data_IF_964065534269
#
_entry.id   IF_964065534269
#
_cell.length_a   1.000
_cell.length_b   1.000
_cell.length_c   1.000
_cell.angle_alpha   90.00
_cell.angle_beta   90.00
_cell.angle_gamma   90.00
#
_symmetry.space_group_name_H-M   'P 1'
#
loop_
_entity.id
_entity.type
_entity.pdbx_description
1 polymer ?
#
# COMPACT_ATOMS: atom_id res chain seq x y z
N UNK A 1 34.62 -45.57 41.81
CA UNK A 1 33.39 -45.56 41.43
C UNK A 1 32.41 -44.47 41.87
N UNK A 2 32.18 -43.85 40.54
CA UNK A 2 31.44 -42.22 41.22
C UNK A 2 30.11 -42.40 40.26
N UNK A 3 28.93 -42.55 41.15
CA UNK A 3 27.97 -42.79 40.37
C UNK A 3 27.23 -41.46 40.26
N UNK A 4 26.99 -40.52 39.52
CA UNK A 4 27.04 -39.08 39.31
C UNK A 4 25.61 -39.30 39.18
N UNK A 5 24.93 -38.80 40.49
CA UNK A 5 23.73 -38.68 40.32
C UNK A 5 22.90 -37.44 39.38
N UNK A 6 22.36 -37.94 38.57
CA UNK A 6 21.71 -37.10 37.43
C UNK A 6 20.28 -36.21 38.15
N UNK A 7 20.56 -35.68 38.09
CA UNK A 7 19.25 -34.33 38.97
C UNK A 7 18.20 -34.13 37.38
N UNK A 8 17.20 -34.73 37.55
CA UNK A 8 16.36 -34.80 36.92
C UNK A 8 15.44 -33.48 37.17
N UNK A 9 15.55 -32.15 36.34
CA UNK A 9 15.10 -30.76 36.16
C UNK A 9 13.73 -31.15 35.79
N UNK A 10 12.56 -31.50 36.31
CA UNK A 10 11.40 -31.65 36.05
C UNK A 10 11.61 -30.08 35.55
N UNK A 11 11.23 -29.99 34.44
CA UNK A 11 10.68 -28.43 33.42
C UNK A 11 9.07 -28.57 33.93
N UNK A 12 8.36 -28.10 34.75
CA UNK A 12 7.22 -27.84 35.43
C UNK A 12 6.38 -27.87 34.28
N UNK A 13 5.34 -28.51 33.91
CA UNK A 13 4.19 -28.33 32.85
C UNK A 13 3.90 -26.94 32.67
N UNK A 14 3.69 -26.16 33.53
CA UNK A 14 2.73 -24.71 33.49
C UNK A 14 3.63 -23.77 32.93
N UNK A 15 4.85 -24.50 32.38
CA UNK A 15 5.48 -23.14 31.36
C UNK A 15 5.46 -23.59 30.18
N UNK A 16 4.97 -24.77 29.94
CA UNK A 16 4.33 -25.64 28.65
C UNK A 16 2.90 -25.00 28.07
N UNK A 17 2.20 -24.61 28.98
CA UNK A 17 1.22 -23.64 28.60
C UNK A 17 0.88 -22.09 28.18
N UNK A 18 1.88 -21.57 29.21
CA UNK A 18 1.81 -20.22 28.86
C UNK A 18 3.44 -20.25 27.67
N UNK A 19 3.57 -21.14 26.54
CA UNK A 19 4.30 -20.83 25.87
C UNK A 19 3.10 -21.20 24.43
N UNK A 20 2.40 -21.59 24.36
CA UNK A 20 1.17 -22.22 23.05
C UNK A 20 0.17 -20.91 23.39
N UNK A 21 -0.28 -20.56 24.41
CA UNK A 21 -1.03 -19.08 24.30
C UNK A 21 -0.30 -17.60 23.59
N UNK A 22 0.84 -17.63 23.50
CA UNK A 22 1.72 -17.07 22.82
C UNK A 22 1.70 -17.27 21.27
N UNK A 23 0.91 -17.85 20.42
CA UNK A 23 0.79 -18.16 18.73
C UNK A 23 -0.35 -17.22 18.62
N UNK A 24 0.45 -16.21 18.00
CA UNK A 24 -0.10 -15.20 17.38
C UNK A 24 -1.61 -15.27 17.26
N UNK A 25 -2.79 -15.05 17.83
CA UNK A 25 -3.63 -15.24 17.26
C UNK A 25 -4.24 -14.24 16.01
N UNK A 26 -4.18 -14.58 15.29
CA UNK A 26 -4.89 -14.76 13.94
C UNK A 26 -6.07 -13.69 14.15
N UNK A 27 -5.94 -12.54 14.34
CA UNK A 27 -7.29 -11.50 14.11
C UNK A 27 -9.05 -12.52 13.74
N UNK A 28 -9.66 -12.88 14.19
CA UNK A 28 -10.34 -13.24 13.75
C UNK A 28 -11.28 -12.85 12.61
N UNK A 29 -11.50 -13.05 11.75
CA UNK A 29 -12.56 -11.96 10.82
C UNK A 29 -13.50 -12.12 10.97
N UNK A 30 -13.93 -10.39 11.32
CA UNK A 30 -15.25 -9.99 12.10
C UNK A 30 -16.00 -9.69 10.92
N UNK A 31 -17.36 -9.72 10.77
CA UNK A 31 -18.35 -8.97 9.78
C UNK A 31 -18.60 -7.38 10.14
N UNK A 32 -18.00 -6.53 11.05
CA UNK A 32 -17.53 -5.48 10.73
C UNK A 32 -16.33 -4.62 10.16
N UNK A 33 -15.25 -5.43 9.71
CA UNK A 33 -14.04 -5.55 8.96
C UNK A 33 -14.60 -5.95 7.29
N UNK A 34 -15.09 -6.40 7.17
CA UNK A 34 -16.03 -6.28 5.88
C UNK A 34 -16.71 -5.23 5.42
N UNK A 35 -18.05 -4.73 6.66
CA UNK A 35 -18.74 -3.69 6.90
C UNK A 35 -17.70 -2.03 6.47
N UNK A 36 -16.51 -2.18 7.78
CA UNK A 36 -15.54 -1.21 7.26
C UNK A 36 -14.92 -1.16 5.78
N UNK A 37 -14.56 -2.73 5.38
CA UNK A 37 -14.03 -2.66 3.96
C UNK A 37 -15.14 -1.91 2.57
N UNK A 38 -16.27 -2.40 3.26
CA UNK A 38 -17.56 -1.75 1.80
C UNK A 38 -17.50 -0.67 2.19
N UNK A 39 -17.87 -0.20 3.25
CA UNK A 39 -18.11 1.32 3.49
C UNK A 39 -16.56 2.16 3.06
N UNK A 40 -15.58 1.84 2.92
CA UNK A 40 -14.37 2.49 2.37
C UNK A 40 -14.44 2.31 0.94
N UNK A 41 -14.72 1.48 0.60
CA UNK A 41 -14.54 1.19 -0.86
C UNK A 41 -16.11 1.92 -1.39
N UNK A 42 -17.32 2.11 -1.00
CA UNK A 42 -18.39 2.85 -1.54
C UNK A 42 -17.64 4.34 -1.46
N UNK A 43 -17.61 4.75 -0.52
CA UNK A 43 -16.92 6.29 -0.23
C UNK A 43 -15.93 6.43 -1.82
N UNK A 44 -15.24 5.91 -1.74
CA UNK A 44 -14.49 6.21 -2.97
C UNK A 44 -14.78 5.87 -4.35
N UNK A 45 -15.82 4.83 -4.30
CA UNK A 45 -16.14 4.69 -5.69
C UNK A 45 -17.39 5.96 -5.86
N UNK A 46 -17.87 6.49 -5.45
CA UNK A 46 -19.07 7.70 -4.92
C UNK A 46 -18.20 8.81 -5.37
N UNK A 47 -16.69 8.90 -4.84
CA UNK A 47 -15.70 10.31 -5.27
C UNK A 47 -15.56 9.97 -6.82
N UNK A 48 -15.03 8.52 -7.07
CA UNK A 48 -14.60 8.67 -8.58
C UNK A 48 -16.08 8.19 -9.88
N UNK A 49 -17.15 8.30 -9.34
CA UNK A 49 -17.94 8.21 -9.63
C UNK A 49 -18.79 9.92 -10.29
N UNK A 50 -18.42 10.80 -9.12
CA UNK A 50 -18.59 12.17 -9.21
C UNK A 50 -17.74 12.73 -9.93
N UNK A 51 -16.60 12.78 -9.92
CA UNK A 51 -15.21 13.03 -10.53
C UNK A 51 -15.32 12.37 -12.08
N UNK A 52 -15.74 11.10 -12.88
CA UNK A 52 -15.77 11.03 -13.81
C UNK A 52 -17.32 12.12 -14.54
N UNK A 53 -18.39 12.08 -13.97
CA UNK A 53 -19.19 12.72 -14.34
C UNK A 53 -19.26 14.37 -14.67
N UNK A 54 -18.57 14.76 -13.73
CA UNK A 54 -17.83 16.52 -13.92
C UNK A 54 -16.64 16.63 -14.30
N UNK A 55 -16.01 15.85 -14.45
CA UNK A 55 -14.43 16.15 -14.88
C UNK A 55 -14.01 15.26 -15.59
N UNK A 56 -14.91 14.16 -15.92
CA UNK A 56 -14.22 12.78 -16.94
C UNK A 56 -13.36 12.99 -18.26
N UNK A 57 -12.71 12.05 -18.66
CA UNK A 57 -12.48 11.90 -20.02
C UNK A 57 -13.74 11.82 -20.92
N UNK A 58 -14.26 12.50 -21.97
CA UNK A 58 -15.01 12.12 -22.69
C UNK A 58 -15.59 10.19 -22.99
N UNK A 59 -16.73 9.93 -23.73
CA UNK A 59 -17.09 8.78 -23.76
C UNK A 59 -16.13 7.84 -24.17
N UNK A 60 -15.65 7.81 -25.12
CA UNK A 60 -14.45 6.92 -25.71
C UNK A 60 -13.67 6.10 -24.33
N UNK A 61 -13.52 6.85 -23.01
CA UNK A 61 -12.70 6.27 -22.10
C UNK A 61 -13.66 5.55 -20.61
N UNK A 62 -14.92 5.83 -21.08
CA UNK A 62 -15.85 5.62 -19.95
C UNK A 62 -15.72 4.28 -19.16
N UNK A 63 -15.79 2.93 -20.33
CA UNK A 63 -15.67 1.61 -19.28
C UNK A 63 -14.10 1.30 -18.87
N UNK A 64 -13.41 1.46 -19.51
CA UNK A 64 -11.67 1.85 -19.16
C UNK A 64 -11.64 2.84 -17.41
N UNK A 65 -12.59 3.75 -17.29
CA UNK A 65 -12.27 4.61 -16.26
C UNK A 65 -13.42 4.01 -15.22
N UNK A 66 -14.65 3.21 -15.88
CA UNK A 66 -15.52 2.52 -14.53
C UNK A 66 -14.79 1.44 -13.90
N UNK A 67 -14.21 0.82 -15.19
CA UNK A 67 -13.32 -0.68 -14.65
C UNK A 67 -11.88 -0.20 -13.26
N UNK A 68 -11.17 0.31 -13.39
CA UNK A 68 -10.29 1.08 -13.25
C UNK A 68 -10.95 1.62 -11.82
N UNK A 69 -12.10 2.97 -11.77
CA UNK A 69 -12.74 3.38 -10.71
C UNK A 69 -12.86 1.65 -9.80
N UNK A 70 -13.29 0.88 -10.45
CA UNK A 70 -14.31 -0.07 -9.32
C UNK A 70 -13.03 -1.05 -8.58
N UNK A 71 -11.96 -1.38 -9.99
CA UNK A 71 -10.78 -2.02 -9.15
C UNK A 71 -9.57 -1.12 -7.89
N UNK A 72 -9.64 -0.02 -8.00
CA UNK A 72 -9.29 1.29 -7.36
C UNK A 72 -9.70 1.19 -5.65
N UNK A 73 -11.56 1.13 -5.80
CA UNK A 73 -11.82 1.46 -4.67
C UNK A 73 -12.06 0.07 -4.22
N UNK A 74 -11.84 -0.99 -4.49
CA UNK A 74 -11.91 -2.46 -3.50
C UNK A 74 -10.54 -2.41 -3.23
N UNK A 75 -9.11 -1.70 -3.36
CA UNK A 75 -8.11 -1.94 -3.31
C UNK A 75 -7.71 -0.89 -2.34
N UNK A 76 -7.87 0.55 -2.48
CA UNK A 76 -7.51 1.57 -1.89
C UNK A 76 -8.81 1.68 -0.16
N UNK A 77 -9.87 0.87 -0.42
CA UNK A 77 -11.01 0.49 0.93
C UNK A 77 -10.19 -0.46 1.61
N UNK A 78 -9.69 -1.33 1.29
CA UNK A 78 -8.97 -2.87 1.79
C UNK A 78 -7.55 -2.05 2.11
N UNK A 79 -6.75 -0.72 1.80
CA UNK A 79 -5.67 -0.20 2.09
C UNK A 79 -6.28 0.16 3.48
N UNK A 80 -7.08 1.25 3.33
CA UNK A 80 -7.75 1.94 4.54
C UNK A 80 -8.08 1.30 5.64
N UNK A 81 -9.04 0.04 5.57
CA UNK A 81 -9.60 -0.66 6.62
C UNK A 81 -8.53 -0.95 7.22
N UNK A 82 -7.22 -2.20 6.39
CA UNK A 82 -6.41 -2.83 6.66
C UNK A 82 -5.58 -1.63 7.84
N UNK A 83 -5.64 -0.42 7.97
CA UNK A 83 -4.54 0.77 8.46
C UNK A 83 -5.48 0.70 9.82
N UNK A 84 -6.88 0.83 9.36
CA UNK A 84 -7.45 1.54 10.50
C UNK A 84 -7.70 -0.27 11.48
N UNK A 85 -7.88 -1.21 10.93
CA UNK A 85 -7.54 -2.27 11.95
C UNK A 85 -6.24 -2.23 12.33
N UNK A 86 -5.11 -1.80 11.97
CA UNK A 86 -3.64 -1.97 12.43
C UNK A 86 -3.69 -1.06 13.58
N UNK A 87 -4.11 -0.09 13.34
CA UNK A 87 -4.14 1.44 14.40
C UNK A 87 -4.93 0.69 15.59
N UNK A 88 -6.27 0.27 15.47
CA UNK A 88 -7.04 -0.27 16.63
C UNK A 88 -6.40 -1.59 17.30
N UNK A 89 -5.82 -2.24 17.02
CA UNK A 89 -5.44 -3.62 17.11
C UNK A 89 -4.01 -3.34 18.16
N UNK A 90 -3.42 -2.35 17.64
CA UNK A 90 -2.24 -1.77 18.36
C UNK A 90 -2.18 -0.60 19.20
N UNK A 91 -2.67 0.01 19.00
CA UNK A 91 -3.27 1.44 20.02
C UNK A 91 -3.63 0.69 21.53
N UNK A 92 -2.57 0.42 22.10
CA UNK A 92 -2.82 0.06 23.54
C UNK A 92 -2.06 -0.82 23.73
N UNK A 93 -1.10 -1.72 22.92
CA UNK A 93 -0.15 -2.96 23.47
C UNK A 93 0.67 -2.70 23.29
N UNK A 94 1.66 -1.19 23.20
CA UNK A 94 2.99 -0.61 23.03
C UNK A 94 3.75 -1.19 22.37
N UNK A 95 3.27 -2.13 21.32
CA UNK A 95 3.71 -2.69 20.09
C UNK A 95 3.91 -1.62 18.84
N UNK A 96 5.24 -1.68 17.79
CA UNK A 96 5.10 -1.02 16.69
C UNK A 96 3.78 -1.20 15.89
N UNK A 97 3.28 -0.24 15.37
CA UNK A 97 2.08 -0.09 14.33
C UNK A 97 2.38 -0.88 12.91
N UNK A 98 3.66 -0.57 12.59
CA UNK A 98 4.34 -1.78 11.46
C UNK A 98 5.25 -2.36 11.85
N UNK A 99 4.67 -3.92 11.91
CA UNK A 99 6.14 -5.03 12.79
C UNK A 99 6.35 -5.57 11.32
N UNK A 100 5.39 -5.87 10.35
CA UNK A 100 6.05 -6.59 9.34
C UNK A 100 5.83 -5.92 7.83
N UNK A 101 6.14 -6.05 6.81
CA UNK A 101 6.54 -5.90 5.40
C UNK A 101 5.17 -5.21 4.84
N UNK A 102 4.17 -5.99 4.86
CA UNK A 102 2.94 -6.06 4.25
C UNK A 102 2.04 -4.70 5.04
N UNK A 103 2.59 -4.35 6.41
CA UNK A 103 2.08 -3.16 7.02
C UNK A 103 1.89 -2.04 6.45
N UNK A 104 3.36 -2.08 6.02
CA UNK A 104 4.12 -0.74 5.84
C UNK A 104 3.47 -0.53 4.07
N UNK A 105 3.40 -1.52 3.10
CA UNK A 105 2.65 -1.57 1.96
C UNK A 105 1.42 -1.22 2.20
N UNK A 106 0.59 -1.29 2.90
CA UNK A 106 -0.94 -1.43 3.50
C UNK A 106 -0.48 0.26 3.80
N UNK A 107 0.12 0.79 4.58
CA UNK A 107 0.32 1.81 5.14
C UNK A 107 0.28 3.18 3.76
N UNK A 108 1.26 3.02 2.95
CA UNK A 108 1.93 3.58 1.70
C UNK A 108 0.52 3.64 0.72
N UNK A 109 -0.33 2.55 0.51
CA UNK A 109 -1.50 2.41 -0.28
C UNK A 109 -2.53 3.37 0.13
N UNK A 110 -2.71 3.11 1.66
CA UNK A 110 -3.40 3.91 2.67
C UNK A 110 -3.25 5.27 2.37
N UNK A 111 -2.09 5.90 2.62
CA UNK A 111 -1.82 7.38 2.81
C UNK A 111 -1.87 7.61 1.46
N UNK A 112 -1.60 7.02 0.52
CA UNK A 112 -1.60 7.78 -1.16
C UNK A 112 -3.48 7.52 -1.13
N UNK A 113 -3.98 6.70 -0.89
CA UNK A 113 -5.82 6.52 -1.35
C UNK A 113 -6.26 7.67 -0.60
N UNK A 114 -5.83 8.04 0.86
CA UNK A 114 -6.50 9.07 1.75
C UNK A 114 -5.99 10.50 0.40
N UNK A 115 -5.17 11.07 0.43
CA UNK A 115 -4.76 11.96 -0.27
C UNK A 115 -5.69 11.93 -1.76
N UNK A 116 -5.78 11.16 -2.18
CA UNK A 116 -6.42 11.15 -3.48
C UNK A 116 -7.88 11.21 -3.07
N UNK A 117 -8.08 10.64 -1.98
CA UNK A 117 -9.70 11.51 -1.45
C UNK A 117 -9.65 12.66 -1.45
N UNK A 118 -8.75 13.11 -0.65
CA UNK A 118 -9.07 14.55 -0.18
C UNK A 118 -8.75 15.69 -1.34
N UNK A 119 -7.98 15.31 -1.57
CA UNK A 119 -7.68 16.01 -3.46
C UNK A 119 -8.76 16.18 -4.01
N UNK A 120 -9.38 14.59 -3.90
CA UNK A 120 -10.57 14.67 -5.05
C UNK A 120 -12.03 15.83 -4.31
N UNK A 121 -11.99 15.67 -2.97
CA UNK A 121 -13.25 16.68 -1.76
C UNK A 121 -13.01 17.86 -2.32
N UNK A 122 -11.52 18.25 -2.13
CA UNK A 122 -11.01 19.70 -2.24
C UNK A 122 -11.35 20.25 -3.29
N UNK A 123 -11.34 19.42 -4.15
CA UNK A 123 -11.28 20.14 -6.13
C UNK A 123 -13.01 19.84 -6.03
N UNK A 124 -13.66 19.13 -5.35
CA UNK A 124 -15.25 19.02 -5.61
C UNK A 124 -16.01 20.11 -4.91
N UNK A 125 -15.69 20.53 -3.98
CA UNK A 125 -16.08 22.05 -3.21
C UNK A 125 -15.43 22.91 -3.52
N UNK A 126 -14.01 22.94 -4.40
CA UNK A 126 -13.45 24.35 -4.65
C UNK A 126 -14.00 24.70 -6.59
N UNK A 127 -14.99 24.09 -6.83
CA UNK A 127 -14.98 24.16 -8.38
C UNK A 127 -13.41 23.12 -9.41
N UNK A 128 -13.50 24.32 -11.07
CA UNK A 128 -12.61 23.63 -11.03
C UNK A 128 -11.19 24.45 -10.93
N UNK A 129 -10.50 23.61 -9.84
CA UNK A 129 -9.08 24.13 -9.57
C UNK A 129 -8.02 23.77 -10.74
N UNK A 130 -7.01 24.24 -11.16
CA UNK A 130 -5.90 24.58 -12.14
C UNK A 130 -4.97 22.89 -11.62
N UNK A 131 -4.74 22.18 -13.01
CA UNK A 131 -4.11 21.23 -12.32
C UNK A 131 -2.63 21.81 -11.87
N UNK A 132 -2.30 22.45 -11.57
CA UNK A 132 -1.18 23.21 -11.41
C UNK A 132 -1.28 23.10 -9.70
N UNK A 133 -2.20 24.05 -9.36
CA UNK A 133 -2.69 23.59 -7.59
C UNK A 133 -2.77 22.48 -7.44
N UNK A 134 -2.88 21.32 -7.93
CA UNK A 134 -2.47 20.25 -7.35
C UNK A 134 -1.24 19.78 -7.35
N UNK A 135 -0.09 19.69 -8.05
CA UNK A 135 0.91 19.79 -8.44
C UNK A 135 1.63 19.75 -6.82
N UNK A 136 1.27 20.60 -6.22
CA UNK A 136 2.24 20.50 -4.78
C UNK A 136 1.73 19.33 -3.71
N UNK A 137 0.28 19.19 -3.95
CA UNK A 137 -0.13 18.07 -2.71
C UNK A 137 0.40 16.58 -3.38
N UNK A 138 0.33 16.63 -4.57
CA UNK A 138 1.45 15.46 -5.40
C UNK A 138 2.48 15.12 -4.60
N UNK A 139 3.67 16.23 -4.83
CA UNK A 139 5.05 16.30 -4.41
C UNK A 139 4.80 16.18 -3.27
N UNK A 140 3.72 16.33 -2.23
CA UNK A 140 3.83 16.15 -0.67
C UNK A 140 3.48 14.50 -0.63
N UNK A 141 2.58 14.37 -1.17
CA UNK A 141 2.34 12.39 -0.85
C UNK A 141 3.31 11.40 -1.22
N UNK A 142 4.11 12.30 -2.57
CA UNK A 142 5.21 11.49 -3.00
C UNK A 142 6.47 11.23 -2.61
N UNK A 143 6.61 12.74 -1.74
CA UNK A 143 7.67 12.96 -0.47
C UNK A 143 7.73 12.12 0.87
N UNK A 144 6.57 12.22 1.63
CA UNK A 144 6.06 11.23 2.59
C UNK A 144 5.76 10.17 2.27
N UNK A 145 5.56 9.29 0.69
CA UNK A 145 6.01 7.83 0.57
C UNK A 145 7.07 7.28 0.24
N UNK A 146 8.08 8.42 0.12
CA UNK A 146 9.52 8.54 -0.11
C UNK A 146 10.27 8.11 1.89
N UNK A 147 10.21 8.87 2.55
CA UNK A 147 9.73 8.87 3.72
C UNK A 147 9.34 7.49 4.45
N UNK A 148 8.23 6.81 4.30
CA UNK A 148 7.64 6.08 4.99
C UNK A 148 8.18 4.94 4.20
N UNK A 149 8.63 4.74 3.18
CA UNK A 149 9.58 3.63 2.41
C UNK A 149 11.15 3.20 2.96
N UNK A 150 11.23 4.39 2.84
CA UNK A 150 13.38 4.51 3.31
C UNK A 150 12.93 4.22 5.10
N UNK A 151 12.14 4.66 6.19
CA UNK A 151 11.42 4.15 6.93
C UNK A 151 11.63 2.75 7.84
N UNK A 152 10.38 2.51 6.69
CA UNK A 152 10.54 0.80 6.64
C UNK A 152 11.71 0.37 6.40
N UNK A 153 12.34 0.40 5.23
CA UNK A 153 14.21 -0.10 4.88
C UNK A 153 14.76 -0.69 5.92
N UNK A 154 14.82 0.91 6.95
CA UNK A 154 15.36 0.47 7.94
C UNK A 154 14.60 -0.20 9.31
N UNK A 155 13.63 -0.43 9.43
CA UNK A 155 12.83 -1.07 10.70
C UNK A 155 12.51 -2.72 10.21
N UNK A 156 12.24 -3.16 8.77
CA UNK A 156 11.93 -4.12 8.38
C UNK A 156 12.95 -4.87 8.93
N UNK A 157 13.03 -6.30 9.70
CA UNK A 157 13.83 -7.55 9.91
C UNK A 157 14.14 -7.62 8.97
N UNK A 158 13.51 -8.39 8.44
CA UNK A 158 13.72 -9.57 6.86
C UNK A 158 14.96 -8.89 5.44
N UNK A 159 15.81 -9.11 5.43
CA UNK A 159 17.04 -8.67 4.31
C UNK A 159 16.56 -8.38 3.29
N UNK A 160 15.28 -9.49 2.57
CA UNK A 160 14.58 -9.46 1.42
C UNK A 160 13.97 -8.06 1.02
N UNK A 161 13.23 -7.18 2.19
CA UNK A 161 11.96 -6.62 2.16
C UNK A 161 13.01 -4.99 2.19
N UNK A 162 14.12 -5.19 2.53
CA UNK A 162 14.84 -3.90 2.62
C UNK A 162 14.91 -3.12 1.59
N UNK A 163 15.86 -3.90 0.43
CA UNK A 163 16.35 -3.62 -0.76
C UNK A 163 14.99 -3.89 -1.86
N UNK A 164 13.52 -4.13 -1.63
CA UNK A 164 12.61 -3.86 -1.91
C UNK A 164 11.97 -2.45 -1.58
N UNK A 165 12.19 -2.10 -0.74
CA UNK A 165 12.06 -0.83 0.19
C UNK A 165 12.56 0.67 -0.38
N UNK A 166 13.43 0.42 -0.32
CA UNK A 166 14.87 0.94 -0.70
C UNK A 166 14.72 1.39 -2.30
N UNK A 167 14.13 0.19 -3.25
CA UNK A 167 13.81 0.22 -4.48
C UNK A 167 12.58 1.14 -4.71
N UNK A 168 11.94 0.98 -4.05
CA UNK A 168 10.44 1.41 -4.03
C UNK A 168 10.76 3.33 -3.48
N UNK A 169 11.46 3.24 -2.84
CA UNK A 169 11.74 4.80 -2.79
C UNK A 169 12.41 5.53 -3.74
N UNK A 170 13.47 4.64 -3.98
CA UNK A 170 13.95 5.28 -5.19
C UNK A 170 13.03 5.87 -6.46
N UNK A 171 12.62 4.88 -6.41
CA UNK A 171 11.37 4.64 -7.79
C UNK A 171 10.62 6.27 -7.59
N UNK A 172 10.05 6.41 -6.55
CA UNK A 172 9.21 7.55 -6.00
C UNK A 172 9.60 8.46 -6.15
N UNK A 173 11.00 8.58 -5.76
CA UNK A 173 11.58 9.73 -5.72
C UNK A 173 12.01 10.28 -7.47
N UNK A 174 12.04 9.54 -8.12
CA UNK A 174 11.73 9.90 -9.71
C UNK A 174 10.70 10.15 -10.08
N UNK A 175 9.54 9.66 -9.23
CA UNK A 175 8.03 10.35 -9.70
C UNK A 175 8.12 11.72 -9.68
N UNK A 176 8.94 12.02 -7.79
CA UNK A 176 8.36 13.11 -7.20
C UNK A 176 9.28 14.04 -8.16
N UNK A 177 10.64 13.85 -8.47
CA UNK A 177 11.09 14.40 -9.48
C UNK A 177 10.47 15.02 -11.39
N UNK A 178 10.12 14.19 -11.35
CA UNK A 178 9.08 14.30 -12.77
C UNK A 178 8.30 15.49 -11.94
N UNK A 179 7.01 14.86 -11.27
CA UNK A 179 6.06 15.89 -10.70
C UNK A 179 6.56 17.47 -10.19
N UNK A 180 7.51 17.26 -9.78
CA UNK A 180 8.36 18.31 -9.83
C UNK A 180 8.74 19.36 -11.24
N UNK A 181 9.58 19.02 -11.87
CA UNK A 181 9.64 19.41 -13.19
C UNK A 181 8.36 19.91 -14.01
N UNK A 182 7.41 19.23 -13.88
CA UNK A 182 6.11 19.74 -14.44
C UNK A 182 5.31 20.80 -13.80
N UNK A 183 5.83 20.67 -12.18
CA UNK A 183 5.43 21.90 -10.64
C UNK A 183 5.91 23.20 -11.73
N UNK A 184 7.27 23.15 -11.80
CA UNK A 184 8.55 24.52 -12.10
C UNK A 184 7.54 25.03 -13.24
N UNK A 185 7.83 23.90 -14.82
CA UNK A 185 7.91 24.17 -16.26
C UNK A 185 6.35 23.23 -16.65
N UNK A 186 5.63 24.16 -17.09
CA UNK A 186 4.55 23.65 -17.70
C UNK A 186 4.61 22.94 -19.34
N UNK A 187 5.81 23.64 -19.89
CA UNK A 187 6.54 22.88 -21.30
C UNK A 187 7.29 22.45 -21.09
N UNK A 188 7.70 21.50 -19.86
CA UNK A 188 8.16 20.14 -20.06
C UNK A 188 7.53 18.81 -19.71
N UNK A 189 6.29 19.15 -20.37
CA UNK A 189 5.02 18.28 -20.35
C UNK A 189 5.55 16.52 -21.33
N UNK A 190 6.31 16.78 -22.22
CA UNK A 190 7.16 15.80 -23.34
C UNK A 190 7.95 14.91 -22.53
N UNK A 191 8.63 15.98 -21.37
CA UNK A 191 9.79 15.13 -20.47
C UNK A 191 9.28 14.42 -19.54
N UNK A 192 7.94 15.29 -18.44
CA UNK A 192 6.99 14.23 -17.84
C UNK A 192 6.70 13.53 -18.09
N UNK A 193 6.30 13.29 -19.81
CA UNK A 193 5.48 12.13 -19.94
C UNK A 193 6.67 10.87 -20.59
N UNK A 194 7.78 11.15 -20.90
CA UNK A 194 8.88 10.10 -21.18
C UNK A 194 9.70 9.64 -19.60
N UNK A 195 9.40 10.55 -18.55
CA UNK A 195 9.64 9.77 -17.21
C UNK A 195 8.57 9.09 -17.06
N UNK A 196 7.33 9.39 -16.76
CA UNK A 196 6.23 8.58 -16.15
C UNK A 196 6.09 7.53 -16.89
N UNK A 197 6.62 6.95 -18.55
CA UNK A 197 5.78 5.99 -18.80
C UNK A 197 7.36 4.74 -18.19
N UNK A 198 8.52 5.88 -18.07
CA UNK A 198 10.03 5.24 -17.62
C UNK A 198 9.26 4.48 -16.44
N UNK A 199 9.41 5.00 -15.50
CA UNK A 199 8.99 4.72 -14.04
C UNK A 199 7.12 3.96 -13.92
N UNK A 200 6.59 3.92 -14.84
CA UNK A 200 5.31 3.02 -14.75
C UNK A 200 5.71 1.51 -14.89
N UNK A 201 6.73 2.02 -16.22
CA UNK A 201 7.38 0.15 -16.35
C UNK A 201 8.08 -0.30 -14.74
N UNK A 202 8.65 0.40 -14.20
CA UNK A 202 9.39 -0.11 -12.68
C UNK A 202 8.27 -0.13 -11.58
N UNK A 203 7.29 -0.18 -11.70
CA UNK A 203 5.98 -0.38 -11.00
C UNK A 203 5.86 -2.24 -11.30
N UNK A 204 5.60 -2.43 -13.17
CA UNK A 204 5.61 -3.83 -12.76
C UNK A 204 6.88 -4.44 -12.48
N UNK A 205 7.63 -4.48 -12.51
CA UNK A 205 9.42 -4.73 -11.75
C UNK A 205 8.98 -5.42 -10.63
N UNK A 206 8.81 -3.86 -9.62
CA UNK A 206 7.74 -4.01 -8.18
C UNK A 206 6.99 -4.88 -7.83
N UNK A 207 5.75 -5.21 -9.19
CA UNK A 207 4.95 -6.16 -8.83
C UNK A 207 5.45 -7.37 -8.31
N UNK A 208 6.12 -7.77 -9.85
CA UNK A 208 6.91 -9.47 -10.25
C UNK A 208 7.68 -9.47 -8.66
N UNK A 209 8.80 -8.04 -8.62
CA UNK A 209 9.28 -8.44 -7.34
C UNK A 209 8.71 -9.11 -5.99
N UNK A 210 7.09 -8.39 -5.50
CA UNK A 210 6.66 -8.70 -4.38
C UNK A 210 6.09 -10.02 -4.44
N UNK A 211 5.48 -10.63 -6.08
CA UNK A 211 5.18 -11.63 -5.72
C UNK A 211 6.29 -12.77 -5.61
N UNK A 212 7.56 -12.85 -6.05
CA UNK A 212 8.49 -13.89 -5.71
C UNK A 212 8.48 -13.77 -4.49
N UNK A 213 9.05 -12.54 -3.82
CA UNK A 213 9.67 -12.62 -2.37
C UNK A 213 8.42 -13.02 -1.76
N UNK A 214 6.75 -13.08 -1.70
CA UNK A 214 5.85 -14.12 -1.09
C UNK A 214 5.52 -15.39 -1.74
N UNK A 215 6.20 -15.35 -2.53
CA UNK A 215 6.25 -17.47 -3.06
C UNK A 215 7.22 -17.83 -2.44
N UNK A 216 8.52 -17.17 -2.23
CA UNK A 216 9.76 -17.60 -1.44
C UNK A 216 9.47 -17.52 0.18
N UNK A 217 9.06 -16.58 0.84
CA UNK A 217 8.31 -16.73 2.13
C UNK A 217 7.40 -18.09 2.50
N UNK A 218 6.48 -18.17 1.55
CA UNK A 218 5.32 -19.33 1.40
C UNK A 218 6.54 -20.41 1.78
N UNK A 219 7.21 -20.44 0.62
CA UNK A 219 8.60 -22.07 0.55
C UNK A 219 9.33 -22.22 1.78
N UNK A 220 9.46 -21.47 2.52
CA UNK A 220 10.42 -21.30 3.63
C UNK A 220 9.28 -21.43 4.72
N UNK A 221 8.10 -21.64 4.74
CA UNK A 221 6.82 -21.54 5.75
C UNK A 221 7.34 -20.17 7.13
N UNK A 222 7.70 -19.29 6.35
CA UNK A 222 8.03 -18.08 6.78
C UNK A 222 6.37 -18.18 7.48
N UNK A 223 5.91 -17.93 8.67
CA UNK A 223 4.20 -17.55 9.32
C UNK A 223 4.41 -15.78 9.47
N UNK A 224 3.27 -15.20 8.79
CA UNK A 224 2.61 -13.88 8.64
C UNK A 224 1.35 -13.66 9.28
N UNK A 225 1.19 -12.64 9.53
CA UNK A 225 -0.04 -12.38 10.06
C UNK A 225 -0.59 -11.89 8.75
N UNK A 226 -2.29 -12.13 8.73
CA UNK A 226 -2.87 -12.02 8.19
C UNK A 226 -2.93 -10.52 7.22
N UNK A 227 -2.63 -9.92 7.85
CA UNK A 227 -2.65 -8.39 7.68
C UNK A 227 -1.42 -7.68 6.87
N UNK A 228 -0.31 -8.78 7.20
CA UNK A 228 0.74 -8.79 5.62
C UNK A 228 0.26 -8.89 4.58
N UNK A 229 -0.51 -10.51 4.52
CA UNK A 229 -0.62 -10.59 3.18
C UNK A 229 -1.53 -9.99 2.39
N UNK A 230 -2.60 -9.30 3.08
CA UNK A 230 -3.58 -8.50 2.82
C UNK A 230 -2.88 -6.64 1.96
N UNK A 231 -1.56 -6.65 2.93
CA UNK A 231 -0.69 -5.27 2.31
C UNK A 231 -0.26 -5.63 1.21
N UNK A 232 0.48 -7.05 1.46
CA UNK A 232 0.95 -7.50 0.00
C UNK A 232 0.26 -7.63 -1.26
N UNK A 233 -1.10 -7.77 -0.99
CA UNK A 233 -1.68 -8.14 -2.61
C UNK A 233 -2.36 -6.49 -2.29
N UNK A 234 -2.90 -5.97 -1.52
CA UNK A 234 -3.17 -4.10 -1.64
C UNK A 234 -2.36 -4.03 -2.85
N UNK A 235 -1.26 -3.77 -2.07
CA UNK A 235 -0.04 -2.99 -2.99
C UNK A 235 0.06 -3.88 -4.61
N UNK A 236 0.31 -4.73 -4.98
CA UNK A 236 0.51 -6.04 -5.70
C UNK A 236 -0.66 -5.44 -6.95
N UNK A 237 -2.01 -5.33 -6.34
CA UNK A 237 -2.95 -4.76 -7.28
C UNK A 237 -3.06 -3.22 -7.70
N UNK A 238 -2.78 -2.38 -6.76
CA UNK A 238 -2.28 -1.12 -7.00
C UNK A 238 -0.99 -1.04 -8.35
N UNK A 239 -0.52 -1.58 -7.93
CA UNK A 239 1.18 -1.99 -8.89
C UNK A 239 0.08 -1.69 -10.36
N UNK A 240 -0.39 -3.03 -10.56
CA UNK A 240 -1.34 -3.64 -11.94
C UNK A 240 -2.51 -2.48 -12.26
N UNK A 241 -3.00 -1.95 -11.14
CA UNK A 241 -3.66 -0.46 -11.50
C UNK A 241 -3.22 0.46 -12.69
N UNK A 242 -2.25 0.93 -11.72
CA UNK A 242 -1.21 1.23 -12.59
C UNK A 242 -0.79 0.78 -14.15
N UNK A 243 -0.53 -0.37 -14.61
CA UNK A 243 -0.43 -1.04 -15.70
C UNK A 243 -1.86 -0.89 -16.78
N UNK A 244 -2.72 -1.25 -15.84
CA UNK A 244 -4.14 -1.21 -17.12
C UNK A 244 -4.52 0.24 -17.55
N UNK A 245 -3.98 1.23 -17.08
CA UNK A 245 -4.13 2.68 -17.24
C UNK A 245 -3.40 3.00 -18.17
N UNK A 246 -1.90 2.44 -18.13
CA UNK A 246 -1.17 3.03 -19.19
C UNK A 246 -1.90 1.84 -20.69
N UNK A 247 -1.77 0.66 -20.65
CA UNK A 247 -2.89 0.01 -21.66
C UNK A 247 -3.17 0.81 -22.60
N UNK A 248 -4.33 1.24 -21.63
CA UNK A 248 -5.71 2.03 -21.99
C UNK A 248 -4.71 3.03 -22.70
N UNK A 249 -4.29 4.10 -21.97
CA UNK A 249 -3.48 5.23 -22.62
C UNK A 249 -2.40 4.91 -24.04
N UNK A 250 -2.06 3.45 -24.17
CA UNK A 250 -1.51 3.24 -25.50
C UNK A 250 -2.21 2.67 -26.30
N UNK A 251 -3.48 1.99 -26.40
CA UNK A 251 -4.58 1.20 -27.14
C UNK A 251 -5.28 2.56 -27.77
N UNK A 252 -5.59 3.51 -27.31
CA UNK A 252 -6.61 4.54 -27.50
C UNK A 252 -5.95 5.98 -28.13
#
# INVERSE_FOLDING_TARGET
MHESDSTRVELSGDNVVATEAATSQVPRLRITYLLLWTFCSAIYLALQRYWATHFGPGDQYEAAVLVSALVGGMVNGAALTGVIILARTRLGVHEPLCREPGHWLALVVAFTSFFKWVTAWLLGLAGAISGEAMQPIYCFVLFVTVVICLWASGRVEDWRWKPFFAATATLTLMKLGANAVLWLDENSYGLFEMMHRLYSLSDLVLCLWVVVISATERREHIRRDWLHWAGVAVFAVSQYQSLMWMIAMAVL
#
